data_IF_880336816350
#
_entry.id   IF_880336816350
#
_cell.length_a   1.000
_cell.length_b   1.000
_cell.length_c   1.000
_cell.angle_alpha   90.00
_cell.angle_beta   90.00
_cell.angle_gamma   90.00
#
_symmetry.space_group_name_H-M   'P 1'
#
loop_
_entity.id
_entity.type
_entity.pdbx_description
1 polymer ?
#
# COMPACT_ATOMS: atom_id res chain seq x y z
N UNK A 1 44.03 48.88 -3.07
CA UNK A 1 43.96 48.76 -1.81
C UNK A 1 41.83 48.65 -1.73
N UNK A 2 41.77 49.26 -2.09
CA UNK A 2 39.77 49.12 -1.95
C UNK A 2 39.04 47.98 -2.42
N UNK A 3 39.86 48.14 -3.95
CA UNK A 3 39.19 47.00 -5.06
C UNK A 3 39.53 45.42 -4.68
N UNK A 4 40.46 45.45 -3.94
CA UNK A 4 40.87 43.74 -2.84
C UNK A 4 39.58 43.69 -1.57
N UNK A 5 39.11 44.70 -1.19
CA UNK A 5 38.20 44.79 0.36
C UNK A 5 37.14 44.50 -0.53
N UNK A 6 36.72 45.22 -1.58
CA UNK A 6 35.42 45.00 -2.26
C UNK A 6 34.92 43.51 -3.09
N UNK A 7 36.28 43.36 -3.35
CA UNK A 7 36.28 41.45 -4.03
C UNK A 7 36.18 40.74 -2.69
N UNK A 8 36.15 41.04 -1.72
CA UNK A 8 36.04 39.87 -0.90
C UNK A 8 34.93 40.08 -0.35
N UNK A 9 34.07 41.33 0.24
CA UNK A 9 32.70 41.68 0.16
C UNK A 9 31.93 40.79 -0.61
N UNK A 10 32.19 40.98 -1.82
CA UNK A 10 31.38 40.14 -3.29
C UNK A 10 31.47 39.09 -2.87
N UNK A 11 32.58 38.27 -2.80
CA UNK A 11 32.58 36.75 -2.82
C UNK A 11 32.00 36.07 -1.46
N UNK A 12 32.32 36.64 -0.35
CA UNK A 12 31.43 36.48 0.93
C UNK A 12 29.74 36.60 0.73
N UNK A 13 29.49 37.59 -0.09
CA UNK A 13 27.28 38.00 -0.37
C UNK A 13 27.41 36.41 -1.76
N UNK A 14 28.17 36.15 -2.62
CA UNK A 14 27.98 35.55 -3.56
C UNK A 14 28.11 33.77 -2.79
N UNK A 15 29.03 33.21 -1.74
CA UNK A 15 28.82 32.07 -0.85
C UNK A 15 27.36 32.31 -0.27
N UNK A 16 27.02 33.27 0.73
CA UNK A 16 25.71 33.30 1.21
C UNK A 16 24.87 33.36 0.29
N UNK A 17 24.70 33.94 -0.85
CA UNK A 17 23.66 33.47 -1.89
C UNK A 17 23.47 32.28 -2.54
N UNK A 18 24.46 31.62 -2.63
CA UNK A 18 24.81 30.27 -3.90
C UNK A 18 24.01 29.15 -2.33
N UNK A 19 24.80 29.42 -1.15
CA UNK A 19 23.86 28.58 -0.04
C UNK A 19 22.67 28.96 0.58
N UNK A 20 21.93 29.53 -0.31
CA UNK A 20 20.26 29.90 -0.12
C UNK A 20 20.38 29.21 -1.12
N UNK A 21 20.36 28.74 -2.21
CA UNK A 21 20.01 28.22 -3.47
C UNK A 21 19.52 26.70 -3.64
N UNK A 22 19.83 26.29 -2.36
CA UNK A 22 19.66 24.97 -2.06
C UNK A 22 18.41 24.71 -0.95
N UNK A 23 17.79 24.92 -0.68
CA UNK A 23 16.30 24.80 0.18
C UNK A 23 15.27 24.83 -0.25
N UNK A 24 15.35 24.70 -1.40
CA UNK A 24 13.82 25.19 -2.50
C UNK A 24 13.22 23.15 -2.43
N UNK A 25 14.21 22.76 -2.30
CA UNK A 25 13.45 20.96 -2.20
C UNK A 25 12.88 20.54 -1.30
N UNK A 26 12.19 21.42 -0.61
CA UNK A 26 11.59 20.84 0.67
C UNK A 26 10.13 21.73 1.14
N UNK A 27 10.14 21.81 0.15
CA UNK A 27 8.53 23.35 -0.31
C UNK A 27 7.76 22.77 -0.88
N UNK A 28 7.87 21.75 -1.64
CA UNK A 28 7.11 20.88 -2.54
C UNK A 28 6.40 19.59 -2.01
N UNK A 29 6.27 19.56 -1.04
CA UNK A 29 5.09 18.86 -0.35
C UNK A 29 3.75 18.91 -1.74
N UNK A 30 4.33 18.18 -2.96
CA UNK A 30 3.20 17.84 -4.09
C UNK A 30 1.65 17.24 -3.10
N UNK A 31 0.52 18.22 -3.85
CA UNK A 31 -0.64 17.46 -3.04
C UNK A 31 -0.26 16.05 -3.12
N UNK A 32 -0.63 15.08 -2.33
CA UNK A 32 -0.99 13.43 -3.14
C UNK A 32 -1.71 13.36 -4.38
N UNK A 33 -1.74 12.37 -4.64
CA UNK A 33 -2.50 12.14 -6.18
C UNK A 33 -3.72 11.46 -5.58
N UNK A 34 -4.61 11.99 -6.24
CA UNK A 34 -5.93 12.29 -6.00
C UNK A 34 -6.30 10.33 -6.02
N UNK A 35 -5.55 9.59 -7.13
CA UNK A 35 -5.61 7.98 -7.03
C UNK A 35 -5.19 7.37 -6.06
N UNK A 36 -4.09 7.63 -5.64
CA UNK A 36 -3.01 7.23 -4.53
C UNK A 36 -3.74 7.16 -3.86
N UNK A 37 -4.70 8.28 -2.83
CA UNK A 37 -5.33 8.04 -1.84
C UNK A 37 -6.89 7.29 -1.42
N UNK A 38 -7.55 6.94 -2.81
CA UNK A 38 -7.81 6.03 -3.71
C UNK A 38 -7.62 4.45 -3.54
N UNK A 39 -6.39 4.47 -3.97
CA UNK A 39 -6.10 3.15 -3.65
C UNK A 39 -5.58 2.67 -2.41
N UNK A 40 -5.37 3.78 -1.55
CA UNK A 40 -5.20 3.07 0.06
C UNK A 40 -6.25 3.05 0.54
N UNK A 41 -7.26 3.75 0.77
CA UNK A 41 -8.90 3.65 0.94
C UNK A 41 -9.28 2.11 0.28
N UNK A 42 -9.12 2.06 -0.43
CA UNK A 42 -9.12 0.59 -1.15
C UNK A 42 -8.47 -0.56 -0.33
N UNK A 43 -7.75 -0.33 -0.26
CA UNK A 43 -7.07 -1.34 0.40
C UNK A 43 -7.17 -1.49 1.61
N UNK A 44 -7.77 -0.43 2.25
CA UNK A 44 -8.19 -0.44 3.61
C UNK A 44 -9.74 -1.18 3.73
N UNK A 45 -10.07 -1.52 2.47
CA UNK A 45 -11.56 -2.03 2.58
C UNK A 45 -11.55 -3.37 1.97
N UNK A 46 -10.38 -3.76 1.25
CA UNK A 46 -9.91 -5.00 0.91
C UNK A 46 -9.46 -5.74 2.52
N UNK A 47 -8.53 -5.05 3.38
CA UNK A 47 -8.18 -5.30 4.02
C UNK A 47 -9.05 -5.62 5.54
N UNK A 48 -9.93 -5.36 5.44
CA UNK A 48 -11.11 -5.62 6.45
C UNK A 48 -12.46 -6.54 6.04
N UNK A 49 -12.43 -6.67 4.60
CA UNK A 49 -13.24 -7.79 4.28
C UNK A 49 -12.42 -8.94 4.47
N UNK A 50 -11.35 -9.17 4.19
CA UNK A 50 -10.55 -10.20 4.35
C UNK A 50 -10.28 -10.47 6.05
N UNK A 51 -9.87 -9.80 6.41
CA UNK A 51 -10.47 -10.31 8.47
C UNK A 51 -11.49 -10.58 8.60
N UNK A 52 -12.47 -9.83 8.06
CA UNK A 52 -14.32 -10.58 8.30
C UNK A 52 -14.33 -11.47 7.54
N UNK A 53 -13.76 -12.15 6.27
CA UNK A 53 -14.17 -13.47 6.03
C UNK A 53 -13.45 -14.42 6.62
N UNK A 54 -12.07 -13.98 6.87
CA UNK A 54 -11.66 -15.04 8.03
C UNK A 54 -12.30 -15.60 9.07
N UNK A 55 -12.67 -14.19 9.92
CA UNK A 55 -13.50 -14.76 10.97
C UNK A 55 -14.41 -15.49 10.79
N UNK A 56 -15.21 -15.10 9.86
CA UNK A 56 -16.79 -15.68 9.21
C UNK A 56 -16.51 -17.37 9.23
N UNK A 57 -15.36 -17.82 8.24
CA UNK A 57 -14.78 -19.09 8.17
C UNK A 57 -14.36 -19.56 9.34
N UNK A 58 -14.17 -19.18 10.23
CA UNK A 58 -13.55 -19.61 11.36
C UNK A 58 -14.84 -19.98 12.30
N UNK A 59 -16.23 -19.71 12.19
CA UNK A 59 -17.38 -20.01 12.56
C UNK A 59 -18.12 -21.13 12.42
N UNK A 60 -18.24 -21.66 13.34
CA UNK A 60 -18.97 -23.05 13.44
C UNK A 60 -20.18 -23.13 12.87
N UNK A 61 -21.11 -22.14 12.05
CA UNK A 61 -22.38 -22.48 11.68
C UNK A 61 -22.53 -21.78 10.26
N UNK A 62 -21.52 -21.39 9.36
CA UNK A 62 -21.97 -20.63 8.08
C UNK A 62 -22.48 -21.69 6.99
N UNK A 63 -23.50 -20.69 6.39
CA UNK A 63 -23.91 -21.37 5.08
C UNK A 63 -22.97 -21.50 4.04
N UNK A 64 -22.20 -22.45 3.53
CA UNK A 64 -20.93 -22.49 2.28
C UNK A 64 -21.64 -21.57 1.37
N UNK A 65 -22.76 -21.33 0.51
CA UNK A 65 -22.89 -20.57 -0.42
C UNK A 65 -22.70 -19.23 -0.37
N UNK A 66 -23.39 -18.65 0.69
CA UNK A 66 -22.75 -17.33 1.33
C UNK A 66 -21.47 -17.16 1.60
N UNK A 67 -20.79 -17.87 2.14
CA UNK A 67 -19.24 -17.83 2.08
C UNK A 67 -18.79 -18.09 1.04
N UNK A 68 -19.03 -18.48 -0.12
CA UNK A 68 -18.68 -18.52 -1.61
C UNK A 68 -18.99 -17.37 -2.20
N UNK A 69 -19.91 -16.93 -2.00
CA UNK A 69 -20.62 -15.14 -2.58
C UNK A 69 -19.26 -14.75 -1.96
N UNK A 70 -19.63 -14.31 -1.18
CA UNK A 70 -18.40 -13.47 -0.06
C UNK A 70 -16.96 -13.89 -0.55
N UNK A 71 -16.09 -14.84 -0.78
CA UNK A 71 -15.13 -15.37 -1.29
C UNK A 71 -15.18 -14.41 -2.91
N UNK A 72 -16.18 -14.76 -3.58
CA UNK A 72 -16.19 -13.87 -4.74
C UNK A 72 -16.03 -12.75 -5.09
N UNK A 73 -16.66 -11.85 -3.86
CA UNK A 73 -17.13 -10.30 -3.72
C UNK A 73 -15.08 -10.03 -3.41
N UNK A 74 -14.82 -10.52 -2.17
CA UNK A 74 -13.51 -10.04 -2.05
C UNK A 74 -12.37 -10.27 -3.04
N UNK A 75 -12.23 -11.49 -3.85
CA UNK A 75 -11.10 -11.20 -4.86
C UNK A 75 -11.75 -10.42 -6.45
N UNK A 76 -13.01 -10.11 -6.18
CA UNK A 76 -13.58 -9.38 -6.84
C UNK A 76 -12.25 -7.93 -6.52
N UNK A 77 -12.85 -7.57 -5.42
CA UNK A 77 -12.29 -5.92 -5.03
C UNK A 77 -10.57 -6.18 -4.50
N UNK A 78 -9.87 -7.36 -4.75
CA UNK A 78 -8.59 -7.86 -4.98
C UNK A 78 -7.99 -7.31 -5.98
N UNK A 79 -8.77 -7.89 -7.15
CA UNK A 79 -8.59 -8.06 -8.70
C UNK A 79 -8.94 -6.80 -9.20
N UNK A 80 -9.80 -5.75 -8.46
CA UNK A 80 -10.23 -4.59 -8.89
C UNK A 80 -9.35 -3.56 -8.60
N UNK A 81 -8.61 -3.47 -7.36
CA UNK A 81 -7.57 -3.04 -6.87
C UNK A 81 -6.09 -3.11 -7.55
N UNK A 82 -5.86 -4.28 -7.74
CA UNK A 82 -4.77 -4.57 -8.57
C UNK A 82 -4.78 -4.14 -9.78
N UNK A 83 -5.87 -4.36 -10.42
CA UNK A 83 -6.08 -3.18 -12.01
C UNK A 83 -5.57 -1.95 -11.66
N UNK A 84 -6.29 -0.99 -10.53
CA UNK A 84 -6.13 0.39 -10.06
C UNK A 84 -4.03 0.44 -10.49
N UNK A 85 -3.67 -0.27 -9.39
CA UNK A 85 -2.23 0.23 -8.89
C UNK A 85 -1.69 0.28 -10.48
N UNK A 86 -1.77 -0.32 -11.85
CA UNK A 86 -1.59 -0.37 -12.84
C UNK A 86 -1.25 1.19 -13.70
N UNK A 87 -2.25 1.74 -12.78
CA UNK A 87 -2.18 3.60 -13.60
C UNK A 87 -1.53 4.29 -12.41
N UNK A 88 -0.86 4.08 -11.18
CA UNK A 88 0.25 4.70 -10.63
C UNK A 88 1.56 5.20 -11.71
N UNK A 89 1.77 6.31 -11.30
CA UNK A 89 2.76 6.54 -12.17
C UNK A 89 4.18 5.96 -11.78
N UNK A 90 5.50 6.29 -13.17
CA UNK A 90 6.86 5.04 -12.86
C UNK A 90 7.59 5.74 -11.17
N UNK A 91 7.00 6.93 -10.43
CA UNK A 91 7.90 7.50 -9.85
C UNK A 91 7.23 7.11 -8.19
N UNK A 92 5.95 6.57 -8.68
CA UNK A 92 5.03 5.49 -7.57
C UNK A 92 5.66 3.98 -7.75
N UNK A 93 6.52 3.57 -8.34
CA UNK A 93 6.94 2.14 -8.55
C UNK A 93 6.74 1.24 -7.30
N UNK A 94 7.82 1.69 -6.22
CA UNK A 94 8.12 1.08 -5.07
C UNK A 94 6.78 1.05 -4.32
N UNK A 95 5.40 1.76 -4.54
CA UNK A 95 4.17 1.76 -4.13
C UNK A 95 3.12 0.58 -4.82
N UNK A 96 3.53 0.80 -6.25
CA UNK A 96 3.18 -0.11 -7.13
C UNK A 96 3.37 -1.51 -6.36
N UNK A 97 4.32 -1.78 -6.36
CA UNK A 97 4.80 -3.16 -6.00
C UNK A 97 4.66 -3.52 -4.46
N UNK A 98 4.74 -2.88 -3.51
CA UNK A 98 4.46 -2.92 -2.10
C UNK A 98 3.29 -3.41 -2.35
N UNK A 99 2.25 -3.03 -2.54
CA UNK A 99 0.44 -3.10 -2.44
C UNK A 99 0.13 -4.13 -3.40
N UNK A 100 0.79 -4.98 -4.61
CA UNK A 100 0.54 -5.90 -5.70
C UNK A 100 1.08 -7.02 -4.75
N UNK A 101 2.37 -6.96 -4.04
CA UNK A 101 2.66 -8.37 -2.96
C UNK A 101 1.68 -8.52 -1.94
N UNK A 102 1.26 -7.14 -1.00
CA UNK A 102 0.01 -7.27 -0.32
C UNK A 102 -0.92 -8.44 -0.60
N UNK A 103 -1.58 -7.60 -2.01
CA UNK A 103 -2.52 -8.25 -2.57
C UNK A 103 -2.40 -9.76 -3.25
N UNK A 104 -1.38 -10.24 -3.53
CA UNK A 104 -0.84 -11.34 -4.06
C UNK A 104 -1.05 -12.20 -2.55
N UNK A 105 -0.85 -11.89 -1.26
CA UNK A 105 -0.58 -13.00 0.01
C UNK A 105 -2.20 -12.57 0.01
N UNK A 106 -3.34 -12.25 -0.27
CA UNK A 106 -4.46 -12.07 0.10
C UNK A 106 -5.00 -12.93 -0.75
N UNK A 107 -5.05 -12.75 -2.30
CA UNK A 107 -5.08 -13.93 -2.93
C UNK A 107 -5.14 -15.21 -3.07
N UNK A 108 -3.56 -15.87 -2.43
CA UNK A 108 -3.10 -16.63 -2.03
C UNK A 108 -4.11 -17.30 -0.86
N UNK A 109 -4.67 -16.48 0.00
CA UNK A 109 -5.03 -16.73 1.33
C UNK A 109 -7.24 -17.16 0.91
N UNK A 110 -7.14 -16.40 -0.42
CA UNK A 110 -8.55 -16.70 -1.03
C UNK A 110 -8.74 -17.90 -1.42
N UNK A 111 -7.32 -18.42 -2.45
CA UNK A 111 -6.95 -19.75 -3.02
C UNK A 111 -7.18 -21.14 -2.02
N UNK A 112 -7.04 -20.41 -0.99
CA UNK A 112 -6.60 -21.78 0.50
C UNK A 112 -7.98 -21.77 1.17
N UNK A 113 -8.57 -20.47 1.19
CA UNK A 113 -10.20 -20.98 1.67
C UNK A 113 -11.02 -21.30 0.92
N UNK A 114 -11.05 -21.20 -0.80
CA UNK A 114 -11.88 -22.00 -1.60
C UNK A 114 -11.53 -23.27 -1.49
N UNK A 115 -10.01 -24.08 -1.74
CA UNK A 115 -9.58 -25.70 -1.16
C UNK A 115 -10.32 -25.97 0.06
N UNK A 116 -10.28 -25.10 0.98
CA UNK A 116 -11.28 -25.54 2.30
C UNK A 116 -12.17 -25.60 2.07
N UNK A 117 -13.11 -24.83 1.81
CA UNK A 117 -14.37 -25.15 1.15
C UNK A 117 -14.79 -26.09 0.95
N UNK A 118 -14.01 -26.68 -0.19
CA UNK A 118 -14.14 -27.51 -0.86
C UNK A 118 -14.43 -29.16 -0.09
N UNK A 119 -13.25 -29.23 0.32
CA UNK A 119 -12.24 -30.27 0.84
C UNK A 119 -12.34 -30.64 2.33
N UNK A 120 -12.83 -29.14 2.89
CA UNK A 120 -12.83 -29.11 4.96
C UNK A 120 -11.19 -29.51 5.60
N UNK A 121 -10.15 -29.50 4.76
CA UNK A 121 -9.03 -29.74 5.03
C UNK A 121 -8.14 -28.07 6.18
N UNK A 122 -8.23 -28.69 7.38
CA UNK A 122 -8.02 -27.70 8.03
C UNK A 122 -6.31 -27.41 7.73
N UNK A 123 -5.92 -28.20 6.92
CA UNK A 123 -4.27 -27.43 6.70
C UNK A 123 -4.81 -26.41 5.46
N UNK A 124 -5.87 -26.34 4.63
CA UNK A 124 -6.12 -25.07 4.09
C UNK A 124 -6.20 -24.09 4.49
N UNK A 125 -7.28 -24.49 5.54
CA UNK A 125 -7.77 -23.31 6.62
C UNK A 125 -6.29 -22.74 7.29
N UNK A 126 -5.52 -23.26 7.98
CA UNK A 126 -4.51 -22.67 8.41
C UNK A 126 -3.60 -21.72 7.39
N UNK A 127 -3.14 -22.61 6.28
CA UNK A 127 -2.80 -21.63 5.13
C UNK A 127 -3.59 -20.39 4.64
N UNK A 128 -4.73 -20.24 4.34
CA UNK A 128 -5.56 -19.66 4.45
C UNK A 128 -4.85 -18.12 5.40
N UNK A 129 -5.35 -18.86 6.82
CA UNK A 129 -4.93 -17.66 7.60
C UNK A 129 -3.63 -17.43 7.81
N UNK A 130 -2.80 -17.85 7.50
CA UNK A 130 -1.37 -17.72 7.35
C UNK A 130 -0.74 -16.87 6.09
N UNK A 131 -1.13 -16.93 5.02
CA UNK A 131 -1.30 -16.23 3.99
C UNK A 131 -1.68 -14.90 4.47
N UNK A 132 -2.97 -14.64 5.00
CA UNK A 132 -3.55 -13.64 5.37
C UNK A 132 -3.29 -12.56 6.53
N UNK A 133 -2.25 -13.28 7.13
CA UNK A 133 -1.37 -12.71 8.45
C UNK A 133 -0.27 -12.04 7.72
N UNK A 134 0.41 -12.79 6.51
CA UNK A 134 1.29 -11.96 5.83
C UNK A 134 1.25 -10.82 5.43
N UNK A 135 0.27 -10.51 4.55
CA UNK A 135 -0.43 -9.80 4.02
C UNK A 135 -0.71 -8.63 4.71
N UNK A 136 -1.67 -8.91 6.01
CA UNK A 136 -1.90 -8.28 7.05
C UNK A 136 -0.96 -7.06 7.39
N UNK A 137 0.37 -8.08 8.35
CA UNK A 137 1.36 -7.56 8.90
C UNK A 137 2.37 -6.69 8.00
N UNK A 138 2.15 -7.32 6.79
CA UNK A 138 2.90 -6.70 5.27
C UNK A 138 2.35 -4.93 5.39
N UNK A 139 1.14 -5.02 5.79
CA UNK A 139 0.27 -3.49 5.36
C UNK A 139 0.85 -3.08 6.31
N UNK A 140 0.61 -3.28 8.12
CA UNK A 140 0.92 -2.91 9.29
C UNK A 140 2.43 -1.84 9.08
N UNK A 141 3.25 -2.90 8.61
CA UNK A 141 4.39 -1.79 8.70
C UNK A 141 5.20 -1.12 7.59
N UNK A 142 4.47 -0.97 6.10
CA UNK A 142 4.23 -0.57 5.29
C UNK A 142 3.55 0.36 5.01
N UNK A 143 2.29 0.56 5.80
CA UNK A 143 0.95 1.48 5.95
C UNK A 143 1.37 3.01 5.82
N UNK A 144 2.89 3.67 6.80
CA UNK A 144 3.17 4.64 7.16
C UNK A 144 3.84 4.70 5.69
N UNK A 145 4.95 4.01 5.52
CA UNK A 145 5.30 4.50 3.94
C UNK A 145 4.07 4.56 3.08
N UNK A 146 3.14 3.65 3.16
CA UNK A 146 2.07 4.13 1.41
C UNK A 146 1.16 5.29 1.89
N UNK A 147 1.00 5.81 3.42
CA UNK A 147 0.58 6.93 3.76
C UNK A 147 1.27 8.01 3.29
N UNK A 148 2.80 8.23 3.78
CA UNK A 148 3.80 8.72 3.69
C UNK A 148 3.37 9.11 2.29
N UNK A 149 3.58 7.88 1.37
CA UNK A 149 3.62 8.45 -0.08
C UNK A 149 2.17 8.97 -0.73
N UNK A 150 1.05 8.41 -0.31
CA UNK A 150 -0.58 9.13 -0.42
C UNK A 150 -1.19 10.87 0.13
N UNK A 151 0.77 11.15 0.89
CA UNK A 151 0.68 12.40 1.43
C UNK A 151 1.91 13.36 0.99
N UNK A 152 2.49 12.75 -0.05
CA UNK A 152 3.75 13.45 -0.85
C UNK A 152 3.65 14.33 -2.09
#
# INVERSE_FOLDING_TARGET
>A
MFFRKLSIIFSISLLIFSSNIVTTFALSSAKPDELTKEIVKDLGIVDNEMLLLIKTISSKNVNKNELLNRVKYVNTLITALSKKTNFLSNDQKDLNLAINAILDFYQLSILRIESYLNNFSSEDLLDAIAYFSIGYYALDNIRDTIILEAVK
#
